data_IF_479599659039
#
_entry.id   IF_479599659039
#
_cell.length_a   1.000
_cell.length_b   1.000
_cell.length_c   1.000
_cell.angle_alpha   90.00
_cell.angle_beta   90.00
_cell.angle_gamma   90.00
#
_symmetry.space_group_name_H-M   'P 1'
#
loop_
_entity.id
_entity.type
_entity.pdbx_description
1 polymer ?
#
# COMPACT_ATOMS: atom_id res chain seq x y z
N UNK A 1 29.00 -8.26 26.74
CA UNK A 1 28.06 -6.70 26.47
C UNK A 1 27.33 -6.86 25.37
N UNK A 2 25.70 -6.82 26.29
CA UNK A 2 24.39 -6.48 25.69
C UNK A 2 24.45 -5.48 24.94
N UNK A 3 24.69 -5.00 23.67
CA UNK A 3 24.03 -3.93 23.01
C UNK A 3 22.75 -3.79 23.10
N UNK A 4 22.24 -2.96 24.07
CA UNK A 4 20.81 -2.69 24.07
C UNK A 4 20.02 -2.27 23.03
N UNK A 5 19.57 -2.36 22.05
CA UNK A 5 18.80 -1.95 20.72
C UNK A 5 18.06 -1.39 21.56
N UNK A 6 18.47 -0.22 21.15
CA UNK A 6 17.42 1.11 21.50
C UNK A 6 16.29 1.14 20.97
N UNK A 7 14.89 0.67 20.97
CA UNK A 7 14.15 0.04 19.99
C UNK A 7 13.85 1.85 19.70
N UNK A 8 13.74 2.56 18.52
CA UNK A 8 13.38 3.88 18.33
C UNK A 8 11.90 3.38 18.30
N UNK A 9 10.97 4.52 19.12
CA UNK A 9 9.65 4.55 19.05
C UNK A 9 9.42 4.51 18.00
N UNK A 10 8.69 3.99 17.46
CA UNK A 10 8.05 3.88 15.85
C UNK A 10 6.89 5.02 16.12
N UNK A 11 7.24 5.89 14.98
CA UNK A 11 6.64 7.33 14.68
C UNK A 11 4.87 7.21 15.36
N UNK A 12 4.22 7.40 16.27
CA UNK A 12 3.18 7.50 16.71
C UNK A 12 2.10 8.87 16.25
N UNK A 13 1.17 8.41 15.54
CA UNK A 13 -0.17 9.10 15.11
C UNK A 13 -1.04 9.21 16.23
N UNK A 14 -1.45 10.74 16.17
CA UNK A 14 -2.84 10.59 17.23
C UNK A 14 -4.09 10.42 16.44
N UNK A 15 -4.87 9.82 17.68
CA UNK A 15 -6.06 9.38 17.18
C UNK A 15 -7.30 10.95 16.05
N UNK A 16 -6.63 12.03 16.64
CA UNK A 16 -7.25 13.08 15.45
C UNK A 16 -6.46 13.07 14.17
N UNK A 17 -5.41 13.03 14.28
CA UNK A 17 -4.21 12.78 13.23
C UNK A 17 -5.02 11.81 12.02
N UNK A 18 -5.26 10.69 12.42
CA UNK A 18 -5.28 9.44 12.28
C UNK A 18 -6.82 9.44 11.44
N UNK A 19 -7.93 10.14 12.21
CA UNK A 19 -9.17 10.31 11.97
C UNK A 19 -8.77 11.25 10.32
N UNK A 20 -8.12 11.91 10.47
CA UNK A 20 -8.36 13.28 9.24
C UNK A 20 -7.52 12.38 7.81
N UNK A 21 -6.60 11.91 7.89
CA UNK A 21 -5.78 10.81 7.40
C UNK A 21 -6.75 10.21 6.86
N UNK A 22 -7.60 9.67 7.21
CA UNK A 22 -8.64 8.34 6.92
C UNK A 22 -9.84 9.07 6.30
N UNK A 23 -10.08 10.36 6.68
CA UNK A 23 -11.28 11.28 5.92
C UNK A 23 -10.73 11.62 4.36
N UNK A 24 -9.34 11.95 4.50
CA UNK A 24 -8.74 12.36 2.90
C UNK A 24 -8.49 10.77 1.77
N UNK A 25 -7.95 9.94 2.69
CA UNK A 25 -8.19 8.36 2.07
C UNK A 25 -9.45 8.53 1.42
N UNK A 26 -10.97 8.47 2.21
CA UNK A 26 -12.08 8.24 1.68
C UNK A 26 -12.30 9.09 0.60
N UNK A 27 -11.75 10.40 0.87
CA UNK A 27 -11.70 11.67 -0.84
C UNK A 27 -11.31 10.99 -1.57
N UNK A 28 -10.26 10.75 -1.79
CA UNK A 28 -9.37 10.54 -2.58
C UNK A 28 -9.82 9.22 -3.50
N UNK A 29 -10.31 8.03 -3.19
CA UNK A 29 -10.78 6.74 -3.27
C UNK A 29 -12.31 7.16 -3.87
N UNK A 30 -12.84 8.18 -3.43
CA UNK A 30 -14.44 8.59 -4.26
C UNK A 30 -14.11 9.92 -5.37
N UNK A 31 -12.71 10.57 -5.46
CA UNK A 31 -12.41 11.10 -6.76
C UNK A 31 -12.40 10.39 -7.54
N UNK A 32 -11.42 8.97 -7.63
CA UNK A 32 -11.43 8.15 -8.69
C UNK A 32 -11.48 7.01 -8.79
N UNK A 33 -12.26 6.43 -8.30
CA UNK A 33 -12.71 5.12 -7.98
C UNK A 33 -14.34 4.93 -7.10
N UNK A 34 -14.82 5.58 -7.44
CA UNK A 34 -16.41 5.80 -6.31
C UNK A 34 -16.85 4.84 -6.37
N UNK A 35 -17.09 3.89 -7.47
CA UNK A 35 -17.81 2.50 -7.65
C UNK A 35 -16.96 1.11 -6.77
N UNK A 36 -15.97 1.64 -6.00
CA UNK A 36 -15.14 0.93 -5.39
C UNK A 36 -14.82 1.15 -4.48
N UNK A 37 -15.29 1.68 -3.32
CA UNK A 37 -15.06 2.25 -1.90
C UNK A 37 -15.19 1.41 -1.09
N UNK A 38 -16.30 0.88 -1.23
CA UNK A 38 -16.84 -0.66 -0.51
C UNK A 38 -15.58 -1.59 -0.91
N UNK A 39 -15.12 -1.96 -1.61
CA UNK A 39 -13.88 -2.80 -1.99
C UNK A 39 -12.68 -2.41 -1.60
N UNK A 40 -12.26 -1.34 -1.79
CA UNK A 40 -11.38 -0.50 -1.29
C UNK A 40 -11.05 -0.55 -0.05
N UNK A 41 -11.99 -0.46 0.73
CA UNK A 41 -12.12 -0.50 2.20
C UNK A 41 -12.27 -1.89 2.97
N UNK A 42 -12.63 -2.91 2.36
CA UNK A 42 -12.49 -3.90 2.38
C UNK A 42 -11.05 -4.41 2.60
N UNK A 43 -10.33 -4.07 1.47
CA UNK A 43 -9.05 -4.70 1.09
C UNK A 43 -7.96 -4.27 2.18
N UNK A 44 -8.00 -2.63 2.30
CA UNK A 44 -7.74 -1.89 3.68
C UNK A 44 -7.20 -2.70 4.62
N UNK A 45 -8.87 -3.31 4.99
CA UNK A 45 -8.72 -4.00 6.33
C UNK A 45 -8.07 -5.38 6.29
N UNK A 46 -7.98 -5.77 5.26
CA UNK A 46 -7.57 -6.74 5.10
C UNK A 46 -6.00 -7.45 5.10
N UNK A 47 -5.40 -5.85 4.74
CA UNK A 47 -4.30 -5.53 4.59
C UNK A 47 -3.38 -5.64 5.36
N UNK A 48 -4.14 -4.55 6.50
CA UNK A 48 -3.91 -4.42 8.00
C UNK A 48 -3.86 -5.34 8.83
N UNK A 49 -4.74 -6.64 8.14
CA UNK A 49 -4.89 -7.72 9.77
C UNK A 49 -3.54 -8.80 9.55
N UNK A 50 -3.01 -8.46 7.79
CA UNK A 50 -2.07 -9.72 7.38
C UNK A 50 -0.76 -8.54 7.76
N UNK A 51 -0.77 -7.20 7.57
CA UNK A 51 0.45 -6.38 7.81
C UNK A 51 -0.47 -5.25 8.83
N UNK A 52 -0.25 -5.38 10.51
CA UNK A 52 -0.49 -4.54 11.53
C UNK A 52 0.51 -3.72 11.88
N UNK A 53 1.79 -3.69 11.09
CA UNK A 53 2.76 -2.38 11.74
C UNK A 53 3.14 -1.63 10.41
N UNK A 54 2.55 -2.08 8.93
CA UNK A 54 2.96 -1.25 7.90
C UNK A 54 2.37 0.43 8.13
N UNK A 55 3.06 1.16 7.73
CA UNK A 55 2.32 2.28 7.11
C UNK A 55 1.94 2.38 5.90
N UNK A 56 0.89 2.61 5.56
CA UNK A 56 -0.06 3.03 4.21
C UNK A 56 -0.05 3.94 3.83
N UNK A 57 1.06 4.11 3.37
CA UNK A 57 1.66 5.49 2.45
C UNK A 57 0.97 5.73 1.04
N UNK A 58 -0.20 6.85 1.06
CA UNK A 58 -1.04 6.97 -0.10
C UNK A 58 -0.19 7.91 -0.99
N UNK A 59 -0.20 7.83 -2.36
CA UNK A 59 -0.23 9.06 -3.13
C UNK A 59 -1.32 8.99 -4.05
N UNK A 60 -1.71 10.61 -4.33
CA UNK A 60 -2.74 11.18 -5.17
C UNK A 60 -1.76 11.55 -6.37
N UNK A 61 -2.08 10.86 -7.65
CA UNK A 61 -1.74 11.16 -9.25
C UNK A 61 -3.00 11.86 -9.73
N UNK A 62 -2.43 12.05 -11.09
CA UNK A 62 -3.56 12.77 -11.77
C UNK A 62 -4.79 12.21 -12.27
N UNK A 63 -4.64 10.62 -12.38
CA UNK A 63 -5.92 10.01 -12.50
C UNK A 63 -6.15 8.93 -11.94
N UNK A 64 -4.87 8.52 -10.85
CA UNK A 64 -5.29 7.60 -9.75
C UNK A 64 -4.63 7.53 -8.60
N UNK A 65 -4.67 6.57 -7.55
CA UNK A 65 -4.49 6.89 -6.55
C UNK A 65 -4.00 5.79 -5.83
N UNK A 66 -3.07 5.38 -5.29
CA UNK A 66 -1.97 4.43 -4.53
C UNK A 66 -1.65 4.50 -3.52
N UNK A 67 -2.00 2.90 -2.99
CA UNK A 67 -1.96 3.01 -1.31
C UNK A 67 -0.75 1.88 -0.93
N UNK A 68 0.23 2.37 -0.60
CA UNK A 68 1.17 1.68 -0.49
C UNK A 68 1.96 1.23 1.22
N UNK A 69 1.25 -0.46 1.24
CA UNK A 69 2.06 -0.82 2.70
C UNK A 69 3.22 -1.46 3.02
N UNK A 70 4.00 -0.20 3.29
CA UNK A 70 5.23 -0.39 3.68
C UNK A 70 5.88 -0.76 4.91
N UNK A 71 7.09 -1.10 5.34
CA UNK A 71 7.47 -1.40 6.33
C UNK A 71 8.30 0.32 7.27
N UNK A 72 8.56 1.00 6.16
CA UNK A 72 8.94 2.77 6.76
C UNK A 72 7.76 3.28 6.00
N UNK A 73 8.31 4.68 5.91
CA UNK A 73 7.52 5.88 5.58
C UNK A 73 7.91 6.03 4.12
N UNK A 74 8.48 5.69 3.52
CA UNK A 74 9.09 5.75 2.17
C UNK A 74 8.06 4.38 1.08
N UNK A 75 7.32 4.75 0.56
CA UNK A 75 6.92 4.40 0.01
C UNK A 75 6.86 2.96 -1.10
N UNK A 76 8.79 3.75 -1.78
CA UNK A 76 9.02 2.54 -2.63
C UNK A 76 9.79 1.45 -1.68
N UNK A 77 9.74 1.28 -0.57
CA UNK A 77 10.21 0.15 0.36
C UNK A 77 8.46 -1.11 0.71
N UNK A 78 7.94 -0.22 -0.14
CA UNK A 78 6.34 -1.02 -0.11
C UNK A 78 6.54 -2.67 -0.22
N UNK A 79 5.95 -3.45 0.06
CA UNK A 79 5.97 -4.94 -0.22
C UNK A 79 4.73 -4.99 -1.31
N UNK A 80 3.66 -4.42 -1.01
CA UNK A 80 2.51 -4.50 -2.30
C UNK A 80 1.70 -2.97 -1.82
N UNK A 81 0.53 -2.59 -2.79
CA UNK A 81 -0.54 -1.81 -1.99
C UNK A 81 -1.58 -2.12 -2.95
N UNK A 82 -2.44 -1.11 -3.24
CA UNK A 82 -3.82 -0.87 -3.95
C UNK A 82 -3.32 0.34 -5.01
N UNK A 83 -3.86 -0.02 -5.57
CA UNK A 83 -4.07 1.15 -6.89
C UNK A 83 -5.50 1.17 -7.12
N UNK A 84 -5.70 2.40 -7.43
CA UNK A 84 -7.63 2.58 -8.06
C UNK A 84 -7.52 3.81 -9.11
N UNK A 85 -8.11 3.29 -10.03
CA UNK A 85 -9.34 4.21 -11.01
C UNK A 85 -10.14 4.27 -11.20
N UNK A 86 -10.72 5.03 -12.48
CA UNK A 86 -12.10 5.08 -13.07
C UNK A 86 -12.50 2.96 -13.72
N UNK A 87 -11.26 2.55 -14.20
CA UNK A 87 -11.30 1.28 -14.77
C UNK A 87 -11.74 -0.01 -13.47
N UNK A 88 -11.17 0.55 -12.34
CA UNK A 88 -11.11 -0.38 -11.31
C UNK A 88 -9.68 -0.57 -10.15
N UNK A 89 -9.56 -1.59 -9.71
CA UNK A 89 -8.92 -1.74 -8.03
C UNK A 89 -8.49 -3.08 -8.44
N UNK A 90 -6.85 -2.89 -8.23
CA UNK A 90 -5.70 -3.77 -8.30
C UNK A 90 -4.80 -3.61 -7.25
N UNK A 91 -4.42 -4.76 -6.79
CA UNK A 91 -3.52 -5.24 -5.65
C UNK A 91 -2.64 -5.11 -6.29
N UNK A 92 -1.56 -4.67 -6.38
CA UNK A 92 0.11 -4.97 -6.86
C UNK A 92 0.95 -5.05 -5.85
N UNK A 93 2.43 -6.10 -6.41
CA UNK A 93 3.53 -6.25 -5.52
C UNK A 93 4.30 -5.53 -6.32
N UNK A 94 5.16 -4.65 -5.29
CA UNK A 94 6.12 -3.97 -6.06
C UNK A 94 7.33 -4.83 -6.37
N UNK A 95 7.42 -5.71 -5.69
CA UNK A 95 8.55 -6.60 -6.65
C UNK A 95 8.14 -8.10 -6.91
N UNK A 96 7.15 -7.54 -7.85
CA UNK A 96 6.39 -8.74 -8.17
C UNK A 96 7.07 -9.91 -9.43
N UNK A 97 7.87 -8.99 -10.36
CA UNK A 97 8.47 -9.96 -11.13
C UNK A 97 9.25 -11.43 -10.42
N UNK A 98 9.75 -11.31 -9.27
CA UNK A 98 10.42 -12.14 -8.50
C UNK A 98 9.54 -12.96 -7.47
N UNK A 99 8.49 -12.95 -7.69
CA UNK A 99 7.38 -13.55 -7.00
C UNK A 99 7.37 -15.28 -7.69
N UNK A 100 7.28 -16.04 -7.02
CA UNK A 100 6.74 -17.50 -7.67
C UNK A 100 5.26 -17.51 -8.03
N UNK A 101 5.00 -17.63 -9.39
CA UNK A 101 3.17 -17.07 -9.78
C UNK A 101 3.43 -18.19 -10.72
N UNK A 102 2.99 -19.61 -9.99
CA UNK A 102 2.22 -21.02 -10.56
C UNK A 102 1.44 -21.45 -11.39
N UNK A 103 0.40 -20.23 -11.08
CA UNK A 103 -0.85 -20.21 -11.60
C UNK A 103 -1.19 -18.84 -12.56
N UNK A 104 -0.01 -18.36 -12.90
CA UNK A 104 0.45 -17.32 -13.53
C UNK A 104 -0.83 -16.15 -13.41
N UNK A 105 -0.91 -15.69 -12.18
CA UNK A 105 -2.10 -14.88 -11.46
C UNK A 105 -1.70 -13.15 -11.68
N UNK A 106 -0.35 -12.75 -11.96
CA UNK A 106 0.25 -11.61 -11.95
C UNK A 106 0.34 -11.16 -13.47
N UNK A 107 -0.33 -10.06 -13.45
CA UNK A 107 -0.29 -9.07 -14.82
C UNK A 107 0.68 -8.57 -14.97
N UNK A 108 1.40 -7.74 -16.06
CA UNK A 108 2.30 -6.93 -16.28
C UNK A 108 3.74 -7.40 -17.10
N UNK A 109 4.37 -6.60 -17.27
CA UNK A 109 5.39 -6.73 -17.94
C UNK A 109 6.85 -6.04 -16.95
N UNK A 110 6.55 -4.84 -16.56
CA UNK A 110 7.61 -4.42 -15.48
C UNK A 110 7.62 -5.48 -14.14
N UNK A 111 8.48 -4.81 -13.64
CA UNK A 111 8.97 -5.18 -11.69
C UNK A 111 7.94 -5.10 -10.99
N UNK A 112 6.72 -4.20 -11.30
CA UNK A 112 5.78 -4.32 -10.98
C UNK A 112 4.47 -5.03 -11.24
N UNK A 113 3.96 -6.15 -10.79
CA UNK A 113 3.21 -6.90 -11.02
C UNK A 113 1.64 -6.59 -10.46
N UNK A 114 0.84 -7.06 -10.61
CA UNK A 114 -0.70 -6.80 -9.98
C UNK A 114 -1.64 -8.01 -10.93
N UNK A 115 -2.68 -7.88 -9.82
CA UNK A 115 -3.99 -8.68 -9.75
C UNK A 115 -5.24 -7.86 -9.79
N UNK A 116 -6.01 -7.84 -10.84
CA UNK A 116 -7.34 -7.31 -10.78
C UNK A 116 -8.04 -7.52 -9.39
N UNK A 117 -8.64 -7.03 -9.24
CA UNK A 117 -9.58 -7.31 -8.01
C UNK A 117 -11.25 -6.83 -8.47
N UNK A 118 -11.95 -8.33 -8.58
CA UNK A 118 -13.45 -7.92 -8.77
C UNK A 118 -14.62 -8.08 -7.51
N UNK A 119 -13.38 -8.50 -6.34
CA UNK A 119 -14.49 -8.43 -4.92
C UNK A 119 -13.17 -8.80 -3.85
N UNK A 120 -13.55 -8.47 -2.73
CA UNK A 120 -12.77 -8.41 -1.83
C UNK A 120 -12.39 -10.25 -1.10
N UNK A 121 -13.24 -10.82 -2.04
CA UNK A 121 -13.25 -12.68 -1.70
C UNK A 121 -11.24 -13.10 -2.56
N UNK A 122 -11.13 -12.53 -3.50
CA UNK A 122 -10.12 -12.60 -4.31
C UNK A 122 -9.00 -12.45 -3.42
N UNK A 123 -8.69 -11.93 -2.51
CA UNK A 123 -7.57 -11.66 -1.77
C UNK A 123 -7.84 -13.32 -0.34
N UNK A 124 -8.64 -13.89 -0.51
CA UNK A 124 -9.22 -14.70 0.37
C UNK A 124 -8.51 -16.46 -0.86
N UNK A 125 -8.39 -16.64 -2.02
CA UNK A 125 -8.29 -17.18 -2.68
C UNK A 125 -6.99 -18.21 -2.23
N UNK A 126 -6.83 -19.31 -2.02
CA UNK A 126 -5.57 -19.50 -1.53
C UNK A 126 -4.22 -19.18 -2.37
N UNK A 127 -4.27 -19.22 -3.77
CA UNK A 127 -3.22 -18.79 -4.62
C UNK A 127 -2.67 -17.53 -4.67
N UNK A 128 -3.80 -15.87 -3.98
CA UNK A 128 -3.34 -14.90 -3.79
C UNK A 128 -2.65 -14.58 -2.61
N UNK A 129 -3.61 -15.29 -1.31
CA UNK A 129 -2.82 -15.75 -0.46
C UNK A 129 -1.35 -15.98 -0.04
N UNK A 130 -1.24 -17.22 -1.16
CA UNK A 130 0.12 -17.08 -1.10
C UNK A 130 1.50 -16.50 -1.27
N UNK A 131 0.99 -15.54 -2.53
CA UNK A 131 1.74 -14.51 -3.27
C UNK A 131 1.61 -13.04 -2.15
N UNK A 132 1.04 -12.87 -1.59
CA UNK A 132 1.16 -11.95 -0.44
C UNK A 132 1.79 -13.04 0.74
N UNK A 133 1.89 -13.61 1.07
CA UNK A 133 2.85 -14.68 2.11
C UNK A 133 4.35 -14.39 1.52
N UNK A 134 4.43 -14.59 0.16
CA UNK A 134 5.71 -14.46 -0.65
C UNK A 134 6.18 -13.45 -0.10
N UNK A 135 5.59 -12.19 -0.99
CA UNK A 135 6.11 -10.88 -0.98
C UNK A 135 6.46 -10.37 0.67
N UNK A 136 5.87 -10.59 1.28
CA UNK A 136 5.80 -10.38 3.01
C UNK A 136 7.62 -11.44 3.24
N UNK A 137 7.42 -12.41 3.41
CA UNK A 137 8.39 -13.18 3.91
C UNK A 137 10.18 -13.00 2.95
N UNK A 138 9.80 -11.97 1.64
CA UNK A 138 11.07 -12.10 0.93
C UNK A 138 11.35 -10.25 1.05
N UNK A 139 10.58 -9.75 1.67
CA UNK A 139 10.46 -8.07 2.05
C UNK A 139 12.32 -8.02 2.70
N UNK A 140 12.90 -7.15 1.98
CA UNK A 140 14.10 -6.95 2.53
C UNK A 140 14.20 -5.98 3.58
N UNK A 141 13.38 -4.94 3.85
CA UNK A 141 13.25 -3.97 4.84
C UNK A 141 12.42 -4.93 5.78
N UNK A 142 12.73 -5.21 7.20
CA UNK A 142 11.43 -5.54 8.03
C UNK A 142 10.72 -4.57 8.58
N UNK A 143 9.66 -5.72 8.72
CA UNK A 143 8.03 -5.00 9.42
C UNK A 143 8.58 -4.96 10.96
N UNK A 144 8.33 -3.70 11.19
CA UNK A 144 8.16 -3.64 12.82
C UNK A 144 7.17 -4.86 13.37
N UNK A 145 8.09 -5.47 15.14
CA UNK A 145 7.36 -6.26 15.53
C UNK A 145 5.99 -5.70 16.48
N UNK A 146 6.10 -4.49 16.70
CA UNK A 146 4.73 -3.63 17.86
C UNK A 146 4.48 -2.60 17.34
N UNK A 147 3.26 -1.66 17.56
CA UNK A 147 3.05 -0.66 17.16
C UNK A 147 1.55 -0.84 16.20
N UNK A 148 0.76 0.01 15.63
CA UNK A 148 0.92 0.49 14.29
C UNK A 148 1.33 1.35 13.36
N UNK A 149 0.78 0.98 12.44
CA UNK A 149 1.03 1.93 11.27
C UNK A 149 0.78 3.13 11.24
N UNK A 150 1.26 4.05 10.31
CA UNK A 150 1.24 5.12 10.15
C UNK A 150 -0.14 5.43 8.72
N UNK A 151 -0.58 5.90 8.60
CA UNK A 151 -1.94 6.41 7.14
C UNK A 151 -1.06 7.97 6.66
N UNK A 152 -0.12 8.35 6.01
CA UNK A 152 0.65 9.46 5.16
C UNK A 152 -0.16 9.41 3.85
N UNK A 153 -0.62 10.43 3.63
CA UNK A 153 -0.83 11.14 2.45
C UNK A 153 -0.11 12.19 1.63
N UNK A 154 0.56 11.95 0.52
CA UNK A 154 1.56 12.25 -0.13
C UNK A 154 0.91 13.16 -1.70
N UNK A 155 1.24 13.90 -1.60
CA UNK A 155 0.44 14.25 -3.10
C UNK A 155 2.00 14.95 -4.25
N UNK A 156 1.78 13.56 -5.09
CA UNK A 156 2.32 13.08 -6.26
C UNK A 156 2.53 14.53 -7.12
N UNK A 157 1.21 15.16 -7.45
CA UNK A 157 1.26 16.02 -8.30
C UNK A 157 2.47 17.27 -7.65
N UNK A 158 2.03 17.38 -6.41
CA UNK A 158 2.78 19.02 -6.14
C UNK A 158 4.34 18.83 -6.15
N UNK A 159 4.73 17.62 -6.10
CA UNK A 159 6.29 17.73 -6.75
C UNK A 159 6.59 17.81 -7.72
N UNK A 160 5.81 17.75 -8.83
CA UNK A 160 6.01 18.04 -10.33
C UNK A 160 6.02 19.89 -10.73
N UNK A 161 5.18 20.21 -10.04
CA UNK A 161 4.49 21.89 -9.83
C UNK A 161 5.72 22.68 -9.23
N UNK A 162 6.83 22.01 -8.33
CA UNK A 162 8.03 22.96 -7.84
C UNK A 162 9.15 22.45 -8.91
N UNK A 163 9.64 21.89 -9.98
CA UNK A 163 10.33 21.27 -11.02
C UNK A 163 10.51 22.65 -12.06
N UNK A 164 9.23 22.79 -12.30
CA UNK A 164 9.21 24.35 -13.11
C UNK A 164 9.00 25.62 -12.63
N UNK A 165 10.25 26.43 -12.01
CA UNK A 165 10.66 27.54 -12.16
C UNK A 165 11.03 28.11 -13.65
N UNK A 166 10.69 28.88 -14.50
CA UNK A 166 11.02 29.55 -15.79
C UNK A 166 12.27 30.01 -14.85
N UNK A 167 14.11 29.64 -15.65
CA UNK A 167 14.32 30.69 -15.97
C UNK A 167 14.11 31.98 -16.00
#
# INVERSE_FOLDING_TARGET
>A
MSVKKVEVPGSTQSAAARRAAEAEVRALIAKFAPAHLRLTAAMRRSLRKRLPTAHEVVYEYRAWFVISFSPSEQGFEGVLGIRGDADGVKLYFNRGKELPDPEKLLKGSAQVRFIDLEGASTLARPAVARLIDEAIARNRVPFARAGRGLVIIRSASAKKGRRRRPA
#
